data_IF_433500638863
#
_entry.id   IF_433500638863
#
_cell.length_a   1.000
_cell.length_b   1.000
_cell.length_c   1.000
_cell.angle_alpha   90.00
_cell.angle_beta   90.00
_cell.angle_gamma   90.00
#
_symmetry.space_group_name_H-M   'P 1'
#
loop_
_entity.id
_entity.type
_entity.pdbx_description
1 polymer ?
#
# COMPACT_ATOMS: atom_id res chain seq x y z
N UNK A 1 0.14 8.78 7.28
CA UNK A 1 1.12 8.98 7.41
C UNK A 1 2.00 8.39 6.10
N UNK A 2 2.35 6.98 6.70
CA UNK A 2 3.02 5.72 5.73
C UNK A 2 1.93 5.73 4.36
N UNK A 3 0.69 5.38 5.07
CA UNK A 3 -0.01 5.08 3.38
C UNK A 3 -0.07 5.77 2.93
N UNK A 4 -0.45 7.29 2.89
CA UNK A 4 -0.57 8.34 1.97
C UNK A 4 0.78 8.65 1.21
N UNK A 5 2.13 8.66 1.85
CA UNK A 5 3.28 8.84 1.66
C UNK A 5 3.60 7.47 0.50
N UNK A 6 3.12 6.64 0.88
CA UNK A 6 3.43 5.30 -0.03
C UNK A 6 2.77 5.36 -1.14
N UNK A 7 1.43 5.66 -1.32
CA UNK A 7 0.53 6.15 -2.50
C UNK A 7 1.20 7.17 -3.00
N UNK A 8 1.67 8.48 -2.58
CA UNK A 8 2.33 9.42 -3.43
C UNK A 8 3.69 8.59 -4.43
N UNK A 9 4.10 8.22 -3.51
CA UNK A 9 5.58 7.26 -4.02
C UNK A 9 5.32 6.45 -5.43
N UNK A 10 4.47 5.79 -5.16
CA UNK A 10 3.72 4.60 -6.09
C UNK A 10 3.15 5.60 -7.34
N UNK A 11 2.35 6.63 -7.33
CA UNK A 11 2.02 7.80 -8.21
C UNK A 11 2.87 8.57 -9.02
N UNK A 12 4.63 7.89 -8.95
CA UNK A 12 5.56 8.37 -9.49
C UNK A 12 6.24 7.17 -10.48
N UNK A 13 5.49 6.39 -10.47
CA UNK A 13 5.85 4.96 -10.97
C UNK A 13 7.09 4.40 -10.43
N UNK A 14 7.46 4.66 -9.43
CA UNK A 14 8.07 3.38 -8.79
C UNK A 14 7.51 2.29 -8.83
N UNK A 15 8.72 1.40 -8.96
CA UNK A 15 8.54 0.16 -8.59
C UNK A 15 8.14 -0.36 -7.28
N UNK A 16 6.41 -0.69 -7.45
CA UNK A 16 5.50 -1.56 -5.91
C UNK A 16 6.35 -2.22 -5.47
N UNK A 17 7.67 -3.40 -5.49
CA UNK A 17 8.52 -4.19 -4.78
C UNK A 17 8.53 -3.53 -3.47
N UNK A 18 9.70 -2.35 -3.44
CA UNK A 18 10.73 -1.67 -3.02
C UNK A 18 10.00 -0.89 -1.96
N UNK A 19 9.03 -0.08 -2.85
CA UNK A 19 8.41 0.91 -1.81
C UNK A 19 6.70 0.58 -0.77
N UNK A 20 6.14 -0.71 -1.20
CA UNK A 20 5.73 -1.92 -0.43
C UNK A 20 6.59 -2.64 0.65
N UNK A 21 7.69 -2.61 0.25
CA UNK A 21 8.96 -3.20 1.09
C UNK A 21 8.98 -2.18 2.50
N UNK A 22 9.64 -1.08 2.20
CA UNK A 22 9.34 0.17 3.02
C UNK A 22 8.59 0.58 3.46
N UNK A 23 6.93 0.30 3.01
CA UNK A 23 5.85 1.04 3.90
C UNK A 23 5.81 -0.17 5.16
N UNK A 24 6.03 -1.37 4.79
CA UNK A 24 5.77 -2.78 5.63
C UNK A 24 6.64 -2.39 7.06
N UNK A 25 7.76 -2.32 6.58
CA UNK A 25 8.73 -2.13 7.65
C UNK A 25 8.31 -0.75 8.32
N UNK A 26 8.22 0.17 8.27
CA UNK A 26 7.57 1.45 8.87
C UNK A 26 6.38 0.99 9.20
N UNK A 27 5.23 0.63 8.94
CA UNK A 27 3.76 -0.06 9.73
C UNK A 27 4.32 -0.68 10.73
N UNK A 28 5.18 -2.09 10.33
CA UNK A 28 5.66 -2.71 11.82
C UNK A 28 6.26 -2.01 12.72
N UNK A 29 7.00 -1.00 12.54
CA UNK A 29 8.06 -0.11 13.41
C UNK A 29 6.87 1.02 14.34
N UNK A 30 5.88 1.16 13.71
CA UNK A 30 4.88 1.96 13.94
C UNK A 30 3.94 1.63 15.27
N UNK A 31 4.61 0.06 15.58
CA UNK A 31 3.96 -0.82 16.82
C UNK A 31 2.43 -1.62 16.02
N UNK A 32 2.59 -1.73 14.87
CA UNK A 32 1.44 -3.00 14.56
C UNK A 32 2.24 -4.10 14.59
N UNK A 33 1.34 -5.29 14.94
CA UNK A 33 1.84 -6.61 15.32
C UNK A 33 2.38 -7.28 13.49
N UNK A 34 1.40 -7.29 13.15
CA UNK A 34 1.75 -8.06 11.62
C UNK A 34 0.65 -6.68 10.16
N UNK A 35 2.00 -6.93 9.27
CA UNK A 35 1.03 -6.48 8.12
C UNK A 35 0.45 -7.94 7.31
N UNK A 36 -0.81 -7.61 7.21
CA UNK A 36 -1.62 -9.35 6.68
C UNK A 36 -1.21 -8.60 4.95
N UNK A 37 -1.71 -8.13 4.25
CA UNK A 37 -1.31 -7.38 3.30
C UNK A 37 -1.03 -5.74 2.71
N UNK A 38 -0.41 -5.41 2.09
CA UNK A 38 0.19 -3.95 1.56
C UNK A 38 -0.05 -4.39 0.28
N UNK A 39 -0.65 -3.85 -1.13
CA UNK A 39 -0.74 -4.59 -2.29
C UNK A 39 -1.30 -3.05 -3.24
N UNK A 40 -0.24 -2.97 -3.96
CA UNK A 40 -0.91 -1.99 -5.49
C UNK A 40 -1.76 -3.34 -6.29
N UNK A 41 -3.07 -2.83 -6.43
CA UNK A 41 -4.07 -3.07 -7.17
C UNK A 41 -4.80 -2.34 -8.42
N UNK A 42 -5.17 -2.70 -9.68
CA UNK A 42 -5.94 -1.98 -10.37
C UNK A 42 -7.28 -1.82 -9.88
N UNK A 43 -8.11 -0.45 -10.14
CA UNK A 43 -9.01 0.01 -9.84
C UNK A 43 -10.56 -0.46 -10.44
N UNK A 44 -9.97 -0.75 -11.55
CA UNK A 44 -10.97 -1.52 -12.45
C UNK A 44 -11.38 -3.24 -11.86
N UNK A 45 -10.23 -3.35 -11.82
CA UNK A 45 -10.21 -5.48 -11.89
C UNK A 45 -9.62 -5.81 -10.48
N UNK A 46 -9.33 -5.02 -10.22
CA UNK A 46 -8.15 -5.37 -8.60
C UNK A 46 -6.91 -6.50 -9.34
N UNK A 47 -6.44 -6.32 -10.81
CA UNK A 47 -5.43 -7.29 -10.67
C UNK A 47 -4.23 -6.30 -9.99
N UNK A 48 -3.13 -7.41 -9.80
CA UNK A 48 -1.72 -6.71 -9.20
C UNK A 48 -1.34 -6.13 -10.61
N UNK A 49 -0.74 -4.94 -9.69
CA UNK A 49 0.21 -4.30 -10.53
C UNK A 49 1.60 -4.06 -9.60
N UNK A 50 2.40 -4.32 -10.73
CA UNK A 50 3.87 -3.86 -10.34
C UNK A 50 4.49 -2.55 -10.29
N UNK A 51 3.40 -1.26 -10.80
CA UNK A 51 3.76 -0.10 -11.13
C UNK A 51 2.59 0.45 -11.55
N UNK A 52 2.37 1.78 -10.36
CA UNK A 52 1.37 2.27 -11.06
C UNK A 52 0.89 3.04 -12.77
N UNK A 53 0.76 1.75 -13.69
CA UNK A 53 0.67 2.45 -15.09
C UNK A 53 -0.28 2.83 -15.28
N UNK A 54 -1.78 2.83 -14.11
CA UNK A 54 -3.13 3.09 -14.44
C UNK A 54 -3.60 3.00 -13.43
N UNK A 55 -4.84 4.19 -13.01
CA UNK A 55 -6.28 3.86 -11.90
C UNK A 55 -5.46 3.01 -10.95
N UNK A 56 -5.24 3.48 -9.73
CA UNK A 56 -5.23 2.11 -9.42
C UNK A 56 -5.55 2.13 -7.45
N UNK A 57 -5.52 0.83 -6.28
CA UNK A 57 -6.00 0.98 -5.17
C UNK A 57 -3.92 0.75 -4.48
N UNK A 58 -4.02 1.83 -3.45
CA UNK A 58 -3.34 1.00 -2.67
C UNK A 58 -4.06 0.10 -1.52
N UNK A 59 -4.08 -0.96 -1.28
CA UNK A 59 -4.87 -1.63 -0.36
C UNK A 59 -3.94 -2.33 1.11
N UNK A 60 -4.71 -1.88 2.05
CA UNK A 60 -3.71 -2.82 3.77
C UNK A 60 -4.77 -3.26 4.19
N UNK A 61 -4.03 -4.28 4.94
CA UNK A 61 -4.54 -4.90 6.00
C UNK A 61 -3.26 -5.28 7.15
N UNK A 62 -3.44 -4.40 8.51
CA UNK A 62 -2.94 -4.46 9.35
C UNK A 62 -3.13 -4.93 10.77
N UNK A 63 -2.14 -5.34 11.75
CA UNK A 63 -3.18 -5.92 12.75
C UNK A 63 -2.51 -5.03 13.95
N UNK A 64 -2.95 -4.65 15.19
CA UNK A 64 -2.81 -3.67 16.16
C UNK A 64 -3.24 -4.49 17.32
N UNK A 65 -2.19 -5.12 17.98
CA UNK A 65 -2.52 -6.36 18.92
C UNK A 65 -3.41 -6.72 18.06
N UNK A 66 -4.68 -7.57 18.80
CA UNK A 66 -6.05 -8.17 18.40
C UNK A 66 -6.93 -7.60 17.39
N UNK A 67 -6.57 -6.24 17.21
CA UNK A 67 -7.15 -5.43 16.10
C UNK A 67 -7.12 -5.57 14.73
N UNK A 68 -7.72 -5.92 14.17
CA UNK A 68 -7.77 -6.31 13.11
C UNK A 68 -8.19 -4.63 11.83
N UNK A 69 -6.98 -4.11 11.48
CA UNK A 69 -7.32 -2.96 10.83
C UNK A 69 -7.16 -2.94 9.33
N UNK A 70 -8.24 -2.20 8.45
CA UNK A 70 -8.04 -1.74 6.99
C UNK A 70 -8.38 -1.03 6.51
N UNK A 71 -7.47 -0.16 5.37
CA UNK A 71 -8.04 0.99 4.77
C UNK A 71 -7.17 0.54 3.56
N UNK A 72 -7.51 1.88 2.59
CA UNK A 72 -6.93 1.51 1.38
C UNK A 72 -7.09 3.55 0.70
N UNK A 73 -5.96 3.83 -0.20
CA UNK A 73 -6.00 4.82 -0.82
C UNK A 73 -5.79 4.62 -2.42
N UNK A 74 -6.39 5.85 -3.25
CA UNK A 74 -6.30 5.97 -4.73
C UNK A 74 -5.09 6.39 -5.21
N UNK A 75 -4.89 5.89 -5.92
CA UNK A 75 -3.32 6.13 -6.60
C UNK A 75 -4.04 6.62 -8.01
N UNK A 76 -3.71 7.90 -8.44
CA UNK A 76 -3.59 8.10 -9.91
C UNK A 76 -2.23 8.38 -10.19
N UNK A 77 -1.99 7.47 -11.26
CA UNK A 77 -0.76 7.29 -11.85
C UNK A 77 -0.60 8.92 -12.41
N UNK A 78 0.71 9.53 -12.30
CA UNK A 78 1.12 10.82 -12.88
C UNK A 78 1.40 11.16 -14.46
#
# INVERSE_FOLDING_TARGET
>A
EILFETAERLATGLAAEDVLAEARQAILSAGYREVEYLELRAEDDLSLLEEAGRPARLLVAAWLGDIRLIDNVTIRPK
#
